data_IF_538856702009
#
_entry.id   IF_538856702009
#
_cell.length_a   1.000
_cell.length_b   1.000
_cell.length_c   1.000
_cell.angle_alpha   90.00
_cell.angle_beta   90.00
_cell.angle_gamma   90.00
#
_symmetry.space_group_name_H-M   'P 1'
#
loop_
_entity.id
_entity.type
_entity.pdbx_description
1 polymer ?
#
# COMPACT_ATOMS: atom_id res chain seq x y z
N UNK A 1 14.85 13.17 3.14
CA UNK A 1 14.50 12.42 2.51
C UNK A 1 13.13 11.78 1.70
N UNK A 2 12.40 11.08 0.54
CA UNK A 2 10.94 11.13 0.31
C UNK A 2 10.01 10.96 1.44
N UNK A 3 10.90 9.78 2.03
CA UNK A 3 10.19 9.24 3.25
C UNK A 3 9.80 10.37 3.89
N UNK A 4 10.59 11.35 4.64
CA UNK A 4 10.41 12.15 5.60
C UNK A 4 9.46 13.46 5.28
N UNK A 5 9.42 13.61 3.98
CA UNK A 5 8.73 14.66 3.45
C UNK A 5 7.31 14.05 3.16
N UNK A 6 6.95 13.11 2.92
CA UNK A 6 5.76 12.27 2.34
C UNK A 6 5.22 12.11 4.36
N UNK A 7 5.48 11.75 5.09
CA UNK A 7 5.18 11.43 6.54
C UNK A 7 4.57 12.90 6.87
N UNK A 8 5.13 13.92 6.31
CA UNK A 8 4.84 15.07 6.41
C UNK A 8 3.73 15.91 6.55
N UNK A 9 3.09 15.58 4.89
CA UNK A 9 2.79 15.63 3.96
C UNK A 9 2.99 17.18 3.17
N UNK A 10 4.26 17.38 3.33
CA UNK A 10 5.01 18.42 2.68
C UNK A 10 4.79 18.47 1.07
N UNK A 11 3.62 18.55 0.13
CA UNK A 11 3.98 18.75 -1.02
C UNK A 11 4.48 19.58 -1.66
N UNK A 12 5.41 20.84 -1.24
CA UNK A 12 6.13 21.20 -1.67
C UNK A 12 7.60 21.09 -1.90
N UNK A 13 7.76 20.06 -0.81
CA UNK A 13 9.17 19.62 -0.60
C UNK A 13 9.30 17.98 -1.16
N UNK A 14 8.01 17.47 -1.21
CA UNK A 14 7.58 16.44 -2.42
C UNK A 14 8.20 17.00 -3.54
N UNK A 15 7.24 17.71 -3.99
CA UNK A 15 7.28 18.00 -5.60
C UNK A 15 8.84 18.65 -5.71
N UNK A 16 9.55 19.30 -5.37
CA UNK A 16 10.77 19.79 -5.33
C UNK A 16 12.06 18.08 -5.35
N UNK A 17 12.04 17.39 -4.45
CA UNK A 17 12.20 16.06 -4.48
C UNK A 17 12.55 15.51 -5.61
N UNK A 18 11.29 15.02 -6.61
CA UNK A 18 10.71 14.61 -7.38
C UNK A 18 11.11 14.98 -9.13
N UNK A 19 11.30 16.56 -8.67
CA UNK A 19 11.86 17.47 -9.64
C UNK A 19 13.55 16.97 -10.07
N UNK A 20 14.04 16.37 -9.09
CA UNK A 20 15.61 16.06 -8.68
C UNK A 20 15.17 14.87 -8.68
N UNK A 21 14.44 13.95 -9.43
CA UNK A 21 14.66 12.34 -9.56
C UNK A 21 14.65 11.57 -8.16
N UNK A 22 14.22 12.43 -6.97
CA UNK A 22 13.94 11.28 -5.70
C UNK A 22 13.23 9.83 -6.10
N UNK A 23 13.84 9.00 -5.40
CA UNK A 23 13.03 7.50 -6.39
C UNK A 23 12.00 7.24 -5.42
N UNK A 24 10.93 7.20 -5.65
CA UNK A 24 9.52 6.72 -5.46
C UNK A 24 9.70 5.17 -4.57
N UNK A 25 10.55 4.17 -5.35
CA UNK A 25 10.44 2.91 -5.14
C UNK A 25 11.45 2.89 -4.02
N UNK A 26 12.42 3.55 -3.06
CA UNK A 26 13.23 3.62 -2.40
C UNK A 26 12.35 2.89 -1.07
N UNK A 27 13.26 1.83 -0.85
CA UNK A 27 12.31 0.67 1.01
C UNK A 27 13.71 1.99 1.80
N UNK A 28 12.55 2.22 2.67
CA UNK A 28 13.46 2.34 4.24
C UNK A 28 13.44 0.63 5.03
N UNK A 29 14.50 0.77 6.48
CA UNK A 29 14.04 -0.60 6.87
C UNK A 29 13.49 -1.21 7.38
N UNK A 30 12.24 -0.86 6.99
CA UNK A 30 10.58 -1.22 6.88
C UNK A 30 10.54 -1.79 6.10
N UNK A 31 11.28 -2.06 4.74
CA UNK A 31 10.52 -1.98 3.77
C UNK A 31 9.26 -0.75 3.13
N UNK A 32 8.91 0.25 3.67
CA UNK A 32 8.44 0.97 3.54
C UNK A 32 8.91 2.09 2.75
N UNK A 33 8.05 2.14 1.03
CA UNK A 33 8.29 3.44 0.16
C UNK A 33 7.46 4.39 0.49
N UNK A 34 8.01 5.84 0.37
CA UNK A 34 7.60 6.79 0.50
C UNK A 34 5.80 6.82 0.61
N UNK A 35 5.27 6.18 -0.62
CA UNK A 35 3.74 6.11 -0.47
C UNK A 35 3.45 5.29 0.56
N UNK A 36 3.74 4.46 1.03
CA UNK A 36 3.60 3.54 2.78
C UNK A 36 3.41 5.00 4.03
N UNK A 37 4.32 5.74 3.51
CA UNK A 37 4.10 6.74 4.55
C UNK A 37 3.34 8.32 4.73
N UNK A 38 2.75 8.34 3.42
CA UNK A 38 1.08 9.01 3.38
C UNK A 38 0.42 8.86 4.72
N UNK A 39 -0.14 9.85 5.15
CA UNK A 39 -1.05 10.45 6.25
C UNK A 39 -2.16 9.70 5.65
N UNK A 40 -2.90 8.94 6.08
CA UNK A 40 -4.49 8.89 5.31
C UNK A 40 -5.76 9.45 6.19
N UNK A 41 -5.78 10.51 5.73
CA UNK A 41 -6.74 11.64 5.99
C UNK A 41 -8.05 11.92 5.34
N UNK A 42 -9.24 12.17 5.89
CA UNK A 42 -9.82 12.54 4.38
C UNK A 42 -10.07 14.14 3.92
N UNK A 43 -8.60 14.16 3.14
CA UNK A 43 -8.28 15.26 2.90
C UNK A 43 -7.90 15.18 1.27
N UNK A 44 -7.90 16.11 0.37
CA UNK A 44 -7.46 16.56 -0.51
C UNK A 44 -5.66 16.35 -1.05
N UNK A 45 -5.50 16.96 0.20
CA UNK A 45 -3.95 16.61 0.05
C UNK A 45 -3.10 15.07 0.35
N UNK A 46 -4.04 14.62 0.72
CA UNK A 46 -3.38 12.72 0.88
C UNK A 46 -3.66 12.35 -0.68
N UNK A 47 -4.98 12.78 -1.27
CA UNK A 47 -5.10 11.83 -2.47
C UNK A 47 -3.54 12.71 -3.46
N UNK A 48 -3.59 13.63 -3.31
CA UNK A 48 -2.61 14.24 -4.62
C UNK A 48 -1.18 13.77 -4.14
N UNK A 49 -0.57 13.69 -2.56
CA UNK A 49 0.43 13.10 -2.73
C UNK A 49 0.63 11.96 -2.61
N UNK A 50 -0.17 11.05 -2.29
CA UNK A 50 -0.45 9.56 -3.38
C UNK A 50 -0.10 9.76 -4.16
N UNK A 51 -0.94 10.67 -4.92
CA UNK A 51 -0.94 10.06 -6.49
C UNK A 51 0.44 10.82 -7.38
N UNK A 52 1.22 11.52 -6.40
CA UNK A 52 2.53 11.83 -6.82
C UNK A 52 3.49 11.38 -6.61
N UNK A 53 3.23 10.07 -5.50
CA UNK A 53 4.42 9.08 -4.85
C UNK A 53 4.10 7.54 -5.38
N UNK A 54 3.17 7.19 -6.37
CA UNK A 54 2.86 6.21 -7.01
C UNK A 54 2.96 6.42 -8.32
N UNK A 55 3.77 6.95 -8.75
CA UNK A 55 3.86 6.99 -10.40
C UNK A 55 3.82 5.83 -11.77
N UNK A 56 3.48 4.52 -10.81
CA UNK A 56 3.74 3.19 -11.53
C UNK A 56 3.18 2.48 -10.65
N UNK A 57 2.60 1.13 -11.37
CA UNK A 57 2.06 -0.07 -10.61
C UNK A 57 3.61 -0.75 -10.25
N UNK A 58 4.77 -0.61 -10.57
CA UNK A 58 5.74 -1.34 -9.79
C UNK A 58 5.82 -0.63 -7.70
N UNK A 59 5.43 0.68 -8.22
CA UNK A 59 5.64 1.25 -7.28
C UNK A 59 3.95 0.75 -6.30
N UNK A 60 3.05 1.11 -6.84
CA UNK A 60 1.87 0.63 -6.66
C UNK A 60 1.65 -1.00 -5.49
N UNK A 61 3.06 -1.66 -6.03
CA UNK A 61 2.13 -3.14 -5.97
C UNK A 61 3.59 -3.20 -5.08
N UNK A 62 4.45 -2.52 -4.78
CA UNK A 62 5.93 -3.04 -4.33
C UNK A 62 5.31 -2.84 -2.78
N UNK A 63 5.90 -3.95 -2.04
CA UNK A 63 5.38 -4.56 -0.46
C UNK A 63 6.04 -3.92 0.42
N UNK A 64 5.87 -3.87 2.02
CA UNK A 64 6.83 -3.54 2.69
C UNK A 64 7.08 -4.76 3.20
N UNK A 65 7.97 -4.71 4.43
CA UNK A 65 8.14 -6.25 5.44
C UNK A 65 6.87 -6.77 5.70
N UNK A 66 5.74 -5.93 6.20
CA UNK A 66 4.30 -6.52 6.46
C UNK A 66 4.15 -7.07 5.27
N UNK A 67 4.12 -7.14 4.27
CA UNK A 67 3.81 -8.11 2.92
C UNK A 67 2.53 -7.01 2.93
N UNK A 68 2.04 -5.35 2.87
CA UNK A 68 1.62 -4.18 2.46
C UNK A 68 1.79 -3.57 1.44
N UNK A 69 1.01 -3.85 0.82
CA UNK A 69 1.88 -2.62 -0.36
C UNK A 69 0.46 -1.21 -0.25
N UNK A 70 1.73 -0.02 -0.89
CA UNK A 70 1.34 1.48 -0.84
C UNK A 70 -0.34 1.22 -1.21
N UNK A 71 -0.82 0.74 -2.08
CA UNK A 71 -2.33 0.34 -2.90
C UNK A 71 -3.14 0.08 -1.81
N UNK A 72 -2.86 -1.11 -1.81
CA UNK A 72 -3.46 -2.10 -0.39
C UNK A 72 -3.87 -1.43 0.92
N UNK A 73 -3.19 -1.04 1.55
CA UNK A 73 -3.12 -0.15 2.26
C UNK A 73 -4.28 1.24 2.05
N UNK A 74 -3.93 1.80 1.14
CA UNK A 74 -4.73 3.08 0.34
C UNK A 74 -5.85 2.91 0.10
N UNK A 75 -6.52 1.50 -0.63
CA UNK A 75 -7.38 0.90 -0.58
C UNK A 75 -8.76 0.57 0.72
N UNK A 76 -7.87 0.00 1.75
CA UNK A 76 -8.65 -0.32 2.83
C UNK A 76 -9.08 0.79 3.45
N UNK A 77 -8.30 1.63 3.86
CA UNK A 77 -8.37 3.45 4.16
C UNK A 77 -9.56 3.70 3.48
N UNK A 78 -9.60 3.92 2.03
CA UNK A 78 -11.13 4.19 1.44
C UNK A 78 -12.10 4.11 1.42
N UNK A 79 -12.60 2.46 2.32
CA UNK A 79 -13.41 2.12 2.45
C UNK A 79 -14.27 2.05 3.76
N UNK A 80 -12.66 3.11 4.80
CA UNK A 80 -13.28 2.79 6.13
C UNK A 80 -12.67 5.00 6.63
N UNK A 81 -12.59 5.70 5.70
CA UNK A 81 -12.06 7.02 6.23
C UNK A 81 -13.08 7.84 6.70
N UNK A 82 -14.52 7.84 5.84
CA UNK A 82 -15.28 8.69 6.59
C UNK A 82 -16.55 7.90 7.57
N UNK A 83 -15.75 8.21 9.17
CA UNK A 83 -16.56 7.18 10.10
C UNK A 83 -16.81 6.07 9.87
N UNK A 84 -15.89 5.11 9.45
CA UNK A 84 -16.02 4.15 9.30
C UNK A 84 -16.97 3.52 7.62
N UNK A 85 -17.45 4.91 6.90
CA UNK A 85 -17.79 4.48 5.96
C UNK A 85 -16.88 4.94 4.84
N UNK A 86 -17.26 4.49 3.43
CA UNK A 86 -16.40 4.84 2.13
C UNK A 86 -15.76 6.15 1.94
N UNK A 87 -15.02 7.09 1.57
CA UNK A 87 -14.23 8.06 1.35
C UNK A 87 -14.31 8.27 0.01
N UNK A 88 -15.42 8.41 -1.17
CA UNK A 88 -15.68 8.83 -2.59
C UNK A 88 -14.56 8.61 -3.39
N UNK A 89 -14.04 10.53 -3.12
CA UNK A 89 -12.65 11.17 -3.89
C UNK A 89 -11.44 9.72 -3.63
N UNK A 90 -11.37 9.12 -2.63
CA UNK A 90 -10.15 8.26 -2.64
C UNK A 90 -10.78 6.48 -3.09
N UNK A 91 -12.26 6.45 -2.95
CA UNK A 91 -13.24 5.27 -4.04
C UNK A 91 -13.11 5.26 -5.23
N UNK A 92 -13.48 6.67 -5.74
CA UNK A 92 -12.80 6.97 -7.36
C UNK A 92 -11.79 6.67 -7.72
N UNK A 93 -10.79 7.01 -6.77
CA UNK A 93 -9.27 6.61 -7.27
C UNK A 93 -9.11 5.14 -7.62
N UNK A 94 -9.12 4.20 -6.37
CA UNK A 94 -9.64 2.93 -6.30
C UNK A 94 -9.51 2.26 -7.83
N UNK A 95 -11.07 2.97 -8.08
CA UNK A 95 -11.67 2.12 -9.02
C UNK A 95 -11.12 2.63 -10.82
N UNK A 96 -10.48 4.27 -10.54
CA UNK A 96 -9.73 4.35 -11.94
C UNK A 96 -7.63 3.51 -11.84
N UNK A 97 -7.46 3.45 -11.08
CA UNK A 97 -6.19 1.97 -10.43
C UNK A 97 -6.38 0.89 -11.01
N UNK A 98 -7.54 0.53 -10.42
CA UNK A 98 -8.00 -1.54 -11.07
C UNK A 98 -8.08 -1.09 -12.24
N UNK A 99 -8.68 0.26 -12.88
CA UNK A 99 -9.17 -0.11 -14.18
C UNK A 99 -8.16 -0.01 -15.26
N UNK A 100 -6.99 0.63 -14.48
CA UNK A 100 -5.61 0.76 -15.06
C UNK A 100 -4.88 -0.08 -14.77
N UNK A 101 -4.82 -1.17 -13.89
CA UNK A 101 -4.18 -1.95 -13.67
C UNK A 101 -4.90 -3.10 -13.30
N UNK A 102 -5.40 -4.47 -14.18
CA UNK A 102 -6.23 -5.18 -13.46
C UNK A 102 -5.49 -6.22 -12.32
N UNK A 103 -4.28 -6.01 -12.30
CA UNK A 103 -3.43 -6.71 -11.25
C UNK A 103 -3.55 -6.45 -9.97
N UNK A 104 -4.83 -5.50 -9.85
CA UNK A 104 -4.94 -4.38 -8.71
C UNK A 104 -6.29 -5.09 -8.16
N UNK A 105 -6.76 -5.77 -9.24
CA UNK A 105 -8.40 -6.42 -8.60
C UNK A 105 -8.33 -7.25 -7.04
N UNK A 106 -9.57 -7.12 -6.89
CA UNK A 106 -9.97 -7.77 -5.15
C UNK A 106 -9.29 -8.80 -5.35
N UNK A 107 -10.11 -10.11 -6.67
CA UNK A 107 -9.63 -11.28 -6.67
C UNK A 107 -8.16 -11.57 -6.95
N UNK A 108 -7.64 -10.73 -7.60
CA UNK A 108 -5.95 -11.16 -7.57
C UNK A 108 -5.00 -10.76 -6.38
N UNK A 109 -5.52 -10.03 -5.56
CA UNK A 109 -5.02 -9.17 -4.10
C UNK A 109 -5.53 -10.65 -3.12
N UNK A 110 -6.62 -10.92 -3.34
CA UNK A 110 -6.86 -12.32 -2.51
C UNK A 110 -6.27 -13.62 -2.76
N UNK A 111 -6.24 -13.83 -4.27
CA UNK A 111 -5.36 -14.99 -4.29
C UNK A 111 -4.21 -15.11 -4.04
N UNK A 112 -3.10 -13.87 -4.16
CA UNK A 112 -2.24 -13.46 -3.64
C UNK A 112 -2.09 -13.80 -2.14
N UNK A 113 -3.01 -13.69 -1.34
CA UNK A 113 -2.90 -13.35 0.36
C UNK A 113 -3.13 -15.05 0.79
N UNK A 114 -4.05 -15.83 -0.23
CA UNK A 114 -4.41 -16.81 -0.16
C UNK A 114 -3.43 -18.04 -0.09
N UNK A 115 -2.59 -17.83 -1.40
CA UNK A 115 -1.30 -18.30 -1.94
C UNK A 115 -0.64 -18.17 -0.68
N UNK A 116 -0.08 -17.03 0.01
CA UNK A 116 0.69 -16.84 0.86
C UNK A 116 0.38 -18.01 2.41
N UNK A 117 -0.91 -17.46 2.57
CA UNK A 117 -1.25 -18.11 3.58
C UNK A 117 -1.15 -19.91 3.74
N UNK A 118 -1.78 -20.35 2.63
CA UNK A 118 -1.09 -21.39 2.00
C UNK A 118 0.13 -22.04 1.88
N UNK A 119 1.20 -21.10 1.81
CA UNK A 119 2.57 -21.34 1.78
C UNK A 119 3.21 -21.45 3.71
N UNK A 120 2.53 -20.39 4.27
CA UNK A 120 3.02 -20.39 5.57
C UNK A 120 2.32 -21.08 6.33
N UNK A 121 1.41 -21.83 6.05
CA UNK A 121 0.38 -23.04 6.80
C UNK A 121 1.60 -25.04 6.53
N UNK A 122 2.34 -24.64 4.83
CA UNK A 122 3.05 -25.72 4.44
C UNK A 122 4.20 -25.83 5.19
N UNK A 123 4.87 -24.43 5.59
CA UNK A 123 5.88 -24.37 6.46
C UNK A 123 5.91 -25.09 7.68
N UNK A 124 4.99 -24.81 8.84
CA UNK A 124 4.69 -25.45 9.60
C UNK A 124 5.13 -26.62 9.99
N UNK A 125 6.11 -27.50 10.82
CA UNK A 125 5.74 -28.68 10.84
C UNK A 125 4.61 -29.63 11.59
N UNK A 126 4.08 -30.47 11.11
CA UNK A 126 2.81 -30.90 11.70
C UNK A 126 3.46 -31.62 13.22
N UNK A 127 3.38 -30.44 13.92
CA UNK A 127 2.98 -30.65 15.86
C UNK A 127 2.12 -30.64 15.90
N UNK A 128 1.01 -31.90 15.71
CA UNK A 128 0.24 -32.83 16.77
C UNK A 128 -0.28 -33.96 16.09
N UNK A 129 0.47 -34.98 16.74
CA UNK A 129 0.34 -36.67 16.97
C UNK A 129 1.78 -37.58 17.67
N UNK A 130 1.52 -36.71 18.45
CA UNK A 130 2.69 -38.07 19.27
C UNK A 130 2.04 -37.79 21.08
N UNK A 131 1.11 -37.40 21.05
CA UNK A 131 0.33 -37.60 22.75
C UNK A 131 -0.54 -38.71 22.57
N UNK A 132 -0.13 -39.93 22.71
CA UNK A 132 -0.15 -41.24 22.92
C UNK A 132 0.24 -41.92 24.36
N UNK A 133 -0.45 -41.81 25.28
CA UNK A 133 0.04 -42.63 26.46
C UNK A 133 -1.09 -42.80 26.79
#
# INVERSE_FOLDING_TARGET
SLHVAAKHLSLPVVRVLLQFHADCSAQDRYGDTPAHMVPLFDQHETLELFDLLTPSLAVLSQENAALISAFERYATWAQTALDNKPYPPAQTKVEELRRRFPSLSHEDTEKKRSARRAASRAILPARASALSR
#
